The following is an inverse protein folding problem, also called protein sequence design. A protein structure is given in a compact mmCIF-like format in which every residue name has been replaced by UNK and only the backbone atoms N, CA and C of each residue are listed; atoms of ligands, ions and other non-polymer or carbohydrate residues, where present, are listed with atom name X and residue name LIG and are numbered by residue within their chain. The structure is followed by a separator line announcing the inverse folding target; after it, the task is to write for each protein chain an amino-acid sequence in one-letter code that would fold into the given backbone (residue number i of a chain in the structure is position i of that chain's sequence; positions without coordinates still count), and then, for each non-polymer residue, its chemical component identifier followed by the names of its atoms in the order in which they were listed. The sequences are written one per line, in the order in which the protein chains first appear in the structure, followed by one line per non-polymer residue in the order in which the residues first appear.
data_IF_614862101914
#
_entry.id   IF_614862101914
#
_cell.length_a   1.000
_cell.length_b   1.000
_cell.length_c   1.000
_cell.angle_alpha   90.00
_cell.angle_beta   90.00
_cell.angle_gamma   90.00
#
_symmetry.space_group_name_H-M   'P 1'
#
loop_
_entity.id
_entity.type
_entity.pdbx_description
1 polymer ?
#
# COMPACT_ATOMS: atom_id res chain seq x y z
N UNK A 1 -17.94 10.18 -25.80
CA UNK A 1 -18.11 10.08 -24.85
C UNK A 1 -18.85 9.63 -24.22
N UNK A 2 -20.08 10.13 -24.48
CA UNK A 2 -21.70 9.56 -23.77
C UNK A 2 -21.60 8.04 -24.12
N UNK A 3 -22.07 7.39 -24.94
CA UNK A 3 -22.13 6.04 -25.80
C UNK A 3 -20.40 5.14 -25.41
N UNK A 4 -19.29 5.85 -24.92
CA UNK A 4 -18.40 5.33 -24.68
C UNK A 4 -18.37 4.89 -22.89
N UNK A 5 -18.71 5.75 -22.01
CA UNK A 5 -19.21 5.83 -21.13
C UNK A 5 -20.28 4.77 -20.53
N UNK A 6 -21.49 4.73 -21.32
CA UNK A 6 -22.63 3.47 -20.88
C UNK A 6 -22.01 2.23 -21.68
N UNK A 7 -21.30 2.20 -22.49
CA UNK A 7 -20.23 0.58 -23.16
C UNK A 7 -19.38 0.11 -22.19
N UNK A 8 -18.82 1.35 -21.45
CA UNK A 8 -17.71 0.89 -20.65
C UNK A 8 -18.18 0.39 -18.82
N UNK A 9 -19.36 1.04 -18.72
CA UNK A 9 -20.23 1.36 -17.55
C UNK A 9 -21.76 0.78 -17.38
N UNK A 10 -22.08 -0.02 -17.76
CA UNK A 10 -23.11 -0.69 -17.90
C UNK A 10 -24.26 -0.55 -16.73
N UNK A 11 -23.58 -0.11 -15.40
CA UNK A 11 -24.26 0.37 -14.55
C UNK A 11 -24.46 1.70 -14.00
N UNK A 12 -23.73 2.42 -14.52
CA UNK A 12 -23.33 3.96 -14.25
C UNK A 12 -24.78 4.46 -15.09
N UNK A 13 -25.43 5.44 -14.26
CA UNK A 13 -26.67 6.57 -14.78
C UNK A 13 -25.47 7.57 -15.43
N UNK A 14 -25.58 8.26 -16.45
CA UNK A 14 -25.42 9.49 -17.38
C UNK A 14 -26.48 10.46 -17.59
N UNK A 15 -26.01 11.97 -16.91
CA UNK A 15 -25.51 12.49 -16.16
C UNK A 15 -25.29 11.61 -14.47
N UNK A 16 -23.99 11.99 -14.16
CA UNK A 16 -24.44 11.25 -12.56
C UNK A 16 -25.22 12.03 -11.51
N UNK A 17 -25.80 11.37 -11.14
CA UNK A 17 -26.70 11.87 -9.96
C UNK A 17 -26.35 11.68 -8.21
N UNK A 18 -26.83 12.86 -8.10
CA UNK A 18 -26.09 12.84 -6.35
C UNK A 18 -27.15 11.85 -5.58
N UNK A 19 -28.10 11.19 -5.64
CA UNK A 19 -29.00 10.58 -5.09
C UNK A 19 -28.41 9.08 -5.64
N UNK A 20 -27.96 8.87 -6.76
CA UNK A 20 -27.28 7.71 -6.84
C UNK A 20 -26.25 7.54 -7.03
N UNK A 21 -25.41 7.66 -6.22
CA UNK A 21 -23.28 7.74 -6.49
C UNK A 21 -23.61 6.24 -6.84
N UNK A 22 -22.72 6.04 -7.65
CA UNK A 22 -21.59 4.63 -8.04
C UNK A 22 -20.53 4.50 -6.93
N UNK A 23 -20.42 3.49 -6.35
CA UNK A 23 -19.84 2.79 -5.66
C UNK A 23 -18.64 3.57 -5.59
N UNK A 24 -17.39 3.46 -4.86
CA UNK A 24 -16.32 4.07 -4.78
C UNK A 24 -15.42 3.56 -6.15
N UNK A 25 -15.61 2.41 -6.10
CA UNK A 25 -14.74 1.78 -7.59
C UNK A 25 -15.02 2.09 -8.80
N UNK A 26 -16.32 2.45 -8.60
CA UNK A 26 -16.85 2.63 -10.20
C UNK A 26 -16.28 3.87 -10.49
N UNK A 27 -16.29 5.03 -9.87
CA UNK A 27 -15.93 6.22 -9.41
C UNK A 27 -14.39 5.75 -10.40
N UNK A 28 -13.44 5.66 -9.47
CA UNK A 28 -12.14 5.50 -9.75
C UNK A 28 -11.65 5.19 -10.80
N UNK A 29 -12.83 4.15 -11.37
CA UNK A 29 -12.52 3.42 -13.21
C UNK A 29 -13.02 4.40 -13.85
N UNK A 30 -13.88 5.09 -13.80
CA UNK A 30 -14.40 6.21 -14.56
C UNK A 30 -13.34 6.94 -14.85
N UNK A 31 -12.63 7.49 -13.74
CA UNK A 31 -11.65 8.73 -13.97
C UNK A 31 -10.39 7.94 -14.42
N UNK A 32 -10.09 6.48 -14.41
CA UNK A 32 -9.04 6.53 -15.15
C UNK A 32 -9.45 6.03 -16.81
N UNK A 33 -10.69 5.56 -17.04
CA UNK A 33 -11.43 5.97 -18.08
C UNK A 33 -11.30 7.46 -18.45
N UNK A 34 -11.25 7.85 -18.02
CA UNK A 34 -11.40 9.70 -18.50
C UNK A 34 -10.17 10.25 -18.86
N UNK A 35 -8.82 9.56 -17.87
CA UNK A 35 -7.70 10.05 -18.10
C UNK A 35 -7.45 8.99 -19.33
N UNK A 36 -7.53 7.65 -19.60
CA UNK A 36 -7.20 7.16 -21.12
C UNK A 36 -7.69 8.10 -22.18
N UNK A 37 -8.79 8.79 -22.26
CA UNK A 37 -9.58 9.24 -23.15
C UNK A 37 -8.99 10.63 -23.55
N UNK A 38 -9.10 11.26 -22.48
CA UNK A 38 -8.41 12.97 -22.42
C UNK A 38 -7.53 13.32 -22.60
N UNK A 39 -8.01 14.31 -24.38
CA UNK A 39 -6.89 15.17 -24.43
C UNK A 39 -7.37 16.84 -24.85
N UNK A 40 -5.77 17.71 -24.71
CA UNK A 40 -6.47 18.88 -24.49
C UNK A 40 -6.75 19.51 -26.15
N UNK A 41 -7.36 20.46 -26.20
CA UNK A 41 -7.67 20.82 -27.21
C UNK A 41 -6.80 22.54 -27.22
N UNK A 42 -6.15 22.56 -28.51
CA UNK A 42 -5.11 23.41 -29.06
C UNK A 42 -5.41 24.17 -29.83
N UNK A 43 -5.80 25.45 -30.33
CA UNK A 43 -5.84 26.23 -31.44
C UNK A 43 -4.66 26.21 -31.87
N UNK A 44 -4.75 26.15 -33.49
CA UNK A 44 -3.19 25.97 -34.30
C UNK A 44 -3.44 27.14 -35.34
N UNK A 45 -4.54 27.19 -35.65
CA UNK A 45 -4.75 28.17 -36.86
C UNK A 45 -6.41 28.51 -37.25
N UNK A 46 -6.40 30.03 -37.78
CA UNK A 46 -8.12 31.00 -37.69
C UNK A 46 -8.00 30.36 -39.00
N UNK A 47 -9.52 29.74 -39.02
CA UNK A 47 -9.91 30.11 -40.50
C UNK A 47 -10.75 31.55 -40.75
N UNK A 48 -10.47 32.90 -41.04
CA UNK A 48 -11.02 33.73 -41.71
C UNK A 48 -12.65 34.07 -42.04
N UNK A 49 -12.27 32.95 -43.23
CA UNK A 49 -13.72 33.29 -43.86
C UNK A 49 -14.96 32.37 -42.92
N UNK A 50 -14.88 31.45 -42.17
CA UNK A 50 -15.80 30.89 -41.35
C UNK A 50 -15.92 30.98 -39.69
N UNK A 51 -14.58 32.32 -39.94
CA UNK A 51 -14.39 32.77 -38.26
C UNK A 51 -14.50 31.94 -37.28
N UNK A 52 -13.23 30.64 -37.29
CA UNK A 52 -13.26 29.58 -35.99
C UNK A 52 -12.03 29.38 -36.04
N UNK A 53 -11.66 28.93 -35.12
CA UNK A 53 -9.76 28.30 -34.91
C UNK A 53 -9.86 26.68 -35.35
N UNK A 54 -8.90 26.20 -36.16
CA UNK A 54 -8.83 24.72 -36.13
C UNK A 54 -7.98 24.24 -35.24
N UNK A 55 -8.89 23.27 -34.26
CA UNK A 55 -8.47 22.38 -33.33
C UNK A 55 -6.85 21.07 -33.39
N UNK A 56 -6.33 21.15 -32.71
CA UNK A 56 -5.30 19.76 -32.66
C UNK A 56 -5.89 19.53 -31.34
N UNK A 57 -5.91 18.40 -30.42
CA UNK A 57 -5.77 17.37 -29.25
C UNK A 57 -4.77 16.73 -28.85
N UNK A 58 -4.26 17.56 -28.23
CA UNK A 58 -2.77 17.10 -27.06
C UNK A 58 -3.05 16.07 -26.04
N UNK A 59 -2.68 14.76 -26.56
CA UNK A 59 -2.89 13.34 -25.15
C UNK A 59 -2.24 13.72 -23.81
N UNK A 60 -0.81 13.89 -24.18
CA UNK A 60 0.65 14.05 -22.89
C UNK A 60 -0.47 15.20 -21.93
N UNK A 61 -0.32 16.33 -22.58
CA UNK A 61 -0.73 17.84 -22.32
C UNK A 61 -2.22 17.37 -21.38
N UNK A 62 -3.17 17.08 -21.70
CA UNK A 62 -4.83 16.54 -21.63
C UNK A 62 -4.46 15.56 -20.20
N UNK A 63 -3.82 14.90 -20.20
CA UNK A 63 -3.55 13.75 -19.23
C UNK A 63 -2.92 14.37 -18.11
N UNK A 64 -1.63 15.17 -18.35
CA UNK A 64 -1.16 15.62 -17.03
C UNK A 64 -2.21 16.74 -16.12
N UNK A 65 -3.04 17.09 -17.06
CA UNK A 65 -3.80 18.44 -16.45
C UNK A 65 -4.77 17.74 -15.95
N UNK A 66 -5.44 16.84 -16.38
CA UNK A 66 -6.65 16.38 -15.79
C UNK A 66 -5.81 15.29 -14.50
N UNK A 67 -4.93 14.73 -14.65
CA UNK A 67 -4.06 14.13 -13.42
C UNK A 67 -3.81 14.77 -12.10
N UNK A 68 -3.19 16.13 -12.87
CA UNK A 68 -2.79 17.40 -11.76
C UNK A 68 -4.11 17.63 -10.69
N UNK A 69 -5.23 17.86 -11.60
CA UNK A 69 -6.87 18.06 -10.95
C UNK A 69 -7.49 17.20 -10.16
N UNK A 70 -6.88 16.06 -10.57
CA UNK A 70 -7.58 14.65 -9.88
C UNK A 70 -7.11 14.80 -8.24
N UNK A 71 -6.22 14.21 -8.79
CA UNK A 71 -4.87 14.37 -7.47
C UNK A 71 -5.37 15.60 -6.69
N UNK A 72 -5.36 17.03 -6.96
CA UNK A 72 -5.61 17.91 -5.75
C UNK A 72 -6.99 17.71 -5.57
N UNK A 73 -8.39 17.22 -6.07
CA UNK A 73 -9.13 16.87 -5.17
C UNK A 73 -9.04 15.82 -4.40
N UNK A 74 -8.20 14.93 -4.29
CA UNK A 74 -8.27 13.74 -3.68
C UNK A 74 -7.22 14.72 -2.23
N UNK A 75 -6.27 15.41 -2.57
CA UNK A 75 -5.27 16.11 -1.07
C UNK A 75 -6.78 16.79 -0.72
N UNK A 76 -7.37 17.62 -1.19
CA UNK A 76 -8.10 18.97 -0.85
C UNK A 76 -8.98 17.89 -0.01
N UNK A 77 -9.61 17.07 -0.08
CA UNK A 77 -10.40 16.16 0.61
C UNK A 77 -9.95 15.05 1.85
N UNK A 78 -8.45 15.17 1.76
CA UNK A 78 -8.06 14.13 2.66
C UNK A 78 -8.63 12.62 2.02
N UNK A 79 -8.68 12.46 0.89
CA UNK A 79 -8.53 11.22 0.20
C UNK A 79 -7.55 10.76 -0.53
N UNK A 80 -7.25 9.11 0.13
CA UNK A 80 -6.33 8.63 -0.03
C UNK A 80 -5.86 7.78 -1.01
N UNK A 81 -6.05 8.77 -2.50
CA UNK A 81 -5.87 7.92 -3.56
C UNK A 81 -4.98 9.05 -4.78
N UNK A 82 -4.18 8.36 -5.26
CA UNK A 82 -3.17 8.92 -6.48
C UNK A 82 -3.59 7.92 -7.72
N UNK A 83 -3.68 9.39 -8.69
CA UNK A 83 -3.70 8.69 -10.20
C UNK A 83 -2.47 9.29 -10.34
N UNK A 84 -1.75 7.74 -10.97
CA UNK A 84 -0.42 7.48 -11.24
C UNK A 84 -0.48 8.57 -13.03
N UNK A 85 0.76 8.15 -13.49
CA UNK A 85 1.46 8.60 -15.16
C UNK A 85 0.62 7.91 -15.44
N UNK A 86 0.48 6.84 -15.55
CA UNK A 86 0.46 5.42 -16.50
C UNK A 86 -1.40 5.62 -16.46
N UNK A 87 -2.13 6.38 -15.49
CA UNK A 87 -3.38 6.40 -15.61
C UNK A 87 -4.16 5.36 -14.61
N UNK A 88 -3.28 4.52 -13.65
CA UNK A 88 -4.10 3.60 -12.80
C UNK A 88 -4.06 4.31 -11.64
N UNK A 89 -4.88 4.16 -10.78
CA UNK A 89 -5.40 4.68 -9.44
C UNK A 89 -5.23 3.78 -8.30
N UNK A 90 -3.99 4.18 -7.39
CA UNK A 90 -3.54 3.54 -6.45
C UNK A 90 -3.88 4.13 -5.24
N UNK A 91 -4.12 3.73 -3.69
CA UNK A 91 -4.04 3.70 -2.71
C UNK A 91 -2.92 4.57 -2.14
N UNK A 92 -3.03 5.69 -1.43
CA UNK A 92 -1.82 6.07 -0.58
C UNK A 92 -1.75 5.12 0.90
N UNK A 93 -0.43 5.09 1.28
CA UNK A 93 -0.60 4.98 2.53
C UNK A 93 -0.27 5.95 3.33
N UNK A 94 -1.45 5.73 4.16
CA UNK A 94 -1.63 6.71 5.31
C UNK A 94 0.16 7.34 6.24
N UNK A 95 -0.38 8.78 5.92
CA UNK A 95 1.31 9.38 6.56
C UNK A 95 1.96 9.10 7.20
N UNK A 96 1.23 8.34 8.53
CA UNK A 96 1.99 7.75 9.64
C UNK A 96 2.76 6.78 9.62
N UNK A 97 2.36 5.82 8.91
CA UNK A 97 2.93 4.69 8.51
C UNK A 97 3.76 4.27 7.11
N UNK A 98 3.64 5.32 6.50
CA UNK A 98 3.70 5.35 4.54
C UNK A 98 4.99 5.06 4.79
N UNK A 99 5.81 5.51 5.23
CA UNK A 99 7.18 5.50 5.35
C UNK A 99 7.67 3.86 5.52
N UNK A 100 7.42 3.06 6.81
CA UNK A 100 7.22 1.53 6.76
C UNK A 100 6.41 1.06 5.89
N UNK A 101 5.51 0.51 5.22
CA UNK A 101 4.48 -0.01 4.59
C UNK A 101 5.48 0.73 3.32
N UNK A 102 5.39 1.72 2.40
CA UNK A 102 6.16 1.39 1.48
C UNK A 102 7.89 1.42 1.08
N UNK A 103 8.65 1.27 2.22
CA UNK A 103 9.65 1.16 2.15
C UNK A 103 9.98 -0.04 2.59
N UNK A 104 9.17 -1.38 3.82
CA UNK A 104 9.63 -2.76 4.18
C UNK A 104 9.95 -3.43 2.81
N UNK A 105 11.16 -4.00 3.40
CA UNK A 105 11.92 -5.31 3.05
C UNK A 105 11.82 -6.53 3.98
N UNK A 106 10.83 -7.43 3.69
CA UNK A 106 10.95 -8.84 4.68
C UNK A 106 11.57 -9.43 3.99
N UNK A 107 12.86 -9.83 5.31
CA UNK A 107 13.87 -10.81 5.36
C UNK A 107 13.79 -11.59 6.73
N UNK A 108 13.09 -11.97 6.64
CA UNK A 108 12.54 -12.74 8.47
C UNK A 108 13.62 -14.42 8.23
N UNK A 109 14.42 -14.49 7.37
CA UNK A 109 14.88 -16.07 6.84
C UNK A 109 13.46 -16.57 6.60
N UNK A 110 12.81 -16.55 6.79
CA UNK A 110 11.34 -17.44 6.86
C UNK A 110 10.45 -17.17 5.05
N UNK A 111 10.55 -18.08 4.20
CA UNK A 111 10.24 -17.19 2.84
C UNK A 111 8.46 -17.28 2.92
N UNK A 112 8.19 -18.17 3.50
CA UNK A 112 6.41 -18.03 3.67
C UNK A 112 6.43 -17.00 4.32
N UNK A 113 6.82 -16.62 5.22
CA UNK A 113 6.61 -14.99 6.10
C UNK A 113 6.60 -13.91 5.67
N UNK A 114 8.03 -13.82 4.68
CA UNK A 114 8.13 -12.54 3.69
C UNK A 114 7.19 -12.92 2.99
N UNK A 115 6.85 -14.02 2.42
CA UNK A 115 5.14 -13.83 1.29
C UNK A 115 4.11 -13.44 1.77
N UNK A 116 3.71 -13.52 3.26
CA UNK A 116 2.39 -13.32 3.59
C UNK A 116 2.43 -11.82 4.13
N UNK A 117 3.31 -11.76 4.67
CA UNK A 117 3.87 -9.97 4.94
C UNK A 117 3.99 -9.55 3.63
N UNK A 118 4.46 -9.58 2.57
CA UNK A 118 4.29 -8.79 1.40
C UNK A 118 3.04 -8.73 0.61
N UNK A 119 2.12 -9.75 0.33
CA UNK A 119 1.08 -10.30 -0.36
C UNK A 119 0.00 -9.18 0.98
N UNK A 120 -0.26 -9.45 2.55
CA UNK A 120 -0.64 -8.54 2.94
C UNK A 120 -0.29 -6.71 2.41
N UNK A 121 0.82 -6.49 2.62
CA UNK A 121 1.47 -4.84 2.09
C UNK A 121 0.46 -4.58 0.77
N UNK A 122 0.56 -5.53 -0.20
CA UNK A 122 0.31 -4.99 -1.41
C UNK A 122 -1.20 -4.94 -1.77
N UNK A 123 -2.21 -5.96 -0.85
CA UNK A 123 -3.26 -5.72 -0.84
C UNK A 123 -3.98 -5.25 -0.03
N UNK A 124 -3.18 -4.41 0.73
CA UNK A 124 -3.91 -2.96 1.32
C UNK A 124 -3.56 -1.98 0.68
N UNK A 125 -2.42 -1.71 0.04
CA UNK A 125 -2.45 -0.08 -0.82
C UNK A 125 -3.56 -0.82 -1.55
N UNK A 126 -4.33 -1.82 -2.16
CA UNK A 126 -5.05 -1.75 -3.15
C UNK A 126 -6.48 -0.90 -3.00
N UNK A 127 -7.12 -0.57 -3.89
CA UNK A 127 -8.46 0.59 -3.86
C UNK A 127 -9.74 -0.05 -3.18
N UNK A 128 -9.59 -1.58 -3.73
CA UNK A 128 -10.98 -2.83 -3.39
C UNK A 128 -10.92 -2.71 -1.83
N UNK A 129 -12.32 -2.83 -0.88
CA UNK A 129 -12.09 -3.26 0.22
C UNK A 129 -11.93 -4.54 0.06
N UNK A 130 -12.85 -5.38 -0.93
CA UNK A 130 -12.72 -6.63 -0.73
C UNK A 130 -11.37 -6.97 -0.68
N UNK A 131 -10.34 -6.85 -1.34
CA UNK A 131 -8.88 -7.08 -1.73
C UNK A 131 -8.07 -6.75 -0.14
N UNK A 132 -8.64 -5.70 -0.03
CA UNK A 132 -8.15 -4.91 1.53
C UNK A 132 -8.40 -5.92 2.57
N UNK A 133 -9.83 -6.30 2.61
CA UNK A 133 -10.04 -7.20 3.46
C UNK A 133 -9.10 -8.70 3.82
N UNK A 134 -9.08 -9.13 2.83
CA UNK A 134 -7.74 -10.61 2.06
C UNK A 134 -6.22 -10.18 2.60
N UNK A 135 -6.14 -8.57 2.69
CA UNK A 135 -4.75 -8.40 3.54
C UNK A 135 -4.81 -8.21 4.90
N UNK A 136 -5.98 -8.02 5.80
CA UNK A 136 -5.79 -8.73 7.24
C UNK A 136 -5.96 -10.15 7.10
N UNK A 137 -6.50 -11.09 6.75
CA UNK A 137 -6.28 -12.15 6.34
C UNK A 137 -4.60 -12.70 6.36
N UNK A 138 -4.12 -12.54 5.11
CA UNK A 138 -2.42 -12.36 5.44
C UNK A 138 -1.36 -12.12 6.01
N UNK A 139 -2.01 -10.69 7.10
CA UNK A 139 -1.24 -10.34 8.29
C UNK A 139 -1.72 -11.04 9.45
N UNK A 140 -2.77 -11.72 9.30
CA UNK A 140 -3.08 -12.50 10.71
C UNK A 140 -2.20 -13.97 10.15
N UNK A 141 -2.75 -14.69 9.29
CA UNK A 141 -1.95 -15.66 9.06
C UNK A 141 0.10 -15.47 9.10
N UNK A 142 0.38 -14.70 8.98
CA UNK A 142 1.67 -13.90 9.09
C UNK A 142 1.77 -14.12 10.63
N UNK A 143 1.09 -13.40 11.41
CA UNK A 143 0.92 -13.60 12.99
C UNK A 143 1.38 -15.20 13.08
N UNK A 144 -0.16 -15.65 12.92
CA UNK A 144 0.05 -17.40 13.32
C UNK A 144 1.62 -17.87 12.98
N UNK A 145 2.20 -17.75 11.80
CA UNK A 145 3.01 -18.25 11.68
C UNK A 145 4.84 -17.87 12.19
N UNK A 146 4.51 -16.55 12.74
CA UNK A 146 5.46 -15.59 13.31
C UNK A 146 5.32 -16.70 14.74
N UNK A 147 4.17 -16.81 15.56
CA UNK A 147 3.98 -17.51 16.61
C UNK A 147 4.76 -18.92 16.57
N UNK A 148 5.21 -19.53 15.66
CA UNK A 148 5.49 -20.88 15.28
C UNK A 148 7.18 -20.78 15.15
N UNK A 149 7.76 -19.55 14.85
CA UNK A 149 9.08 -19.78 14.42
C UNK A 149 10.23 -20.13 14.89
N UNK A 150 10.31 -19.83 16.49
CA UNK A 150 11.40 -20.34 17.71
C UNK A 150 11.26 -21.37 18.08
N UNK A 151 9.96 -22.07 17.80
CA UNK A 151 9.08 -23.13 19.11
C UNK A 151 7.91 -23.96 18.26
N UNK A 152 8.07 -24.68 17.00
CA UNK A 152 6.78 -25.17 16.21
C UNK A 152 6.42 -25.52 17.31
N UNK A 153 6.68 -26.62 18.36
CA UNK A 153 5.90 -27.31 18.99
C UNK A 153 5.36 -26.68 20.25
N UNK A 154 5.95 -25.38 20.73
CA UNK A 154 4.72 -25.01 21.71
C UNK A 154 4.68 -22.87 21.54
N UNK A 155 3.70 -22.70 20.75
CA UNK A 155 2.99 -21.57 20.66
C UNK A 155 3.71 -20.21 21.87
N UNK A 156 3.72 -20.60 22.70
CA UNK A 156 2.86 -19.72 23.95
C UNK A 156 4.74 -19.18 23.86
N UNK A 157 5.46 -20.50 24.60
CA UNK A 157 7.35 -20.15 24.80
C UNK A 157 7.58 -19.36 23.58
N UNK A 158 7.15 -19.84 22.71
CA UNK A 158 7.77 -19.02 21.02
C UNK A 158 7.33 -17.63 21.31
N UNK A 159 6.08 -17.14 21.60
CA UNK A 159 5.69 -15.68 22.01
C UNK A 159 6.84 -14.98 23.06
N UNK A 160 7.18 -16.19 23.60
CA UNK A 160 7.45 -15.36 25.10
C UNK A 160 8.88 -14.74 24.80
N UNK A 161 9.69 -15.91 23.96
CA UNK A 161 11.09 -15.78 23.47
C UNK A 161 10.92 -14.09 22.45
N UNK A 162 9.58 -14.46 21.70
CA UNK A 162 9.78 -13.09 20.96
C UNK A 162 9.77 -11.56 21.47
N UNK A 163 8.97 -11.57 22.68
CA UNK A 163 8.67 -10.46 23.24
C UNK A 163 10.00 -10.09 24.01
N UNK A 164 10.45 -11.36 24.97
CA UNK A 164 11.97 -10.98 25.50
C UNK A 164 13.17 -10.49 24.20
N UNK A 165 13.12 -10.64 23.09
CA UNK A 165 13.76 -10.01 22.23
C UNK A 165 13.25 -8.76 21.95
N UNK A 166 12.42 -8.34 22.05
CA UNK A 166 11.48 -7.36 21.70
C UNK A 166 11.95 -5.99 22.71
N UNK A 167 12.25 -5.97 24.35
CA UNK A 167 12.30 -5.74 25.14
C UNK A 167 12.68 -6.10 26.38
N UNK A 168 14.04 -5.89 26.74
CA UNK A 168 14.71 -5.85 28.10
C UNK A 168 13.28 -4.91 29.62
N UNK A 169 12.62 -4.47 29.29
CA UNK A 169 11.75 -3.79 30.64
C UNK A 169 10.78 -4.80 30.63
N UNK A 170 10.21 -4.92 32.02
CA UNK A 170 9.16 -6.64 32.29
C UNK A 170 7.71 -5.56 32.23
N UNK A 171 7.73 -4.33 32.48
CA UNK A 171 6.59 -3.37 32.28
C UNK A 171 6.03 -3.98 30.81
N UNK A 172 6.78 -3.12 29.89
CA UNK A 172 6.66 -3.32 28.70
C UNK A 172 6.76 -4.17 27.65
N UNK A 173 7.35 -5.21 28.51
CA UNK A 173 6.70 -6.84 27.88
C UNK A 173 5.38 -7.44 28.06
N UNK A 174 4.98 -6.65 29.23
CA UNK A 174 3.79 -7.04 29.54
C UNK A 174 2.37 -6.13 28.88
N UNK A 175 2.33 -5.07 28.60
CA UNK A 175 1.88 -4.36 27.14
C UNK A 175 1.56 -4.98 26.15
N UNK A 176 2.82 -5.10 25.61
CA UNK A 176 2.83 -5.98 24.40
C UNK A 176 2.40 -7.73 24.45
N UNK A 177 2.48 -8.39 25.55
CA UNK A 177 2.07 -9.72 25.98
C UNK A 177 0.17 -9.22 25.50
N UNK A 178 -0.23 -8.16 26.31
CA UNK A 178 -1.74 -7.52 26.34
C UNK A 178 -2.27 -7.20 25.02
N UNK A 179 -1.01 -6.75 24.12
CA UNK A 179 -1.65 -6.31 22.72
C UNK A 179 -1.73 -7.91 21.46
N UNK A 180 -0.78 -8.00 22.11
CA UNK A 180 -0.45 -9.41 21.13
C UNK A 180 -2.07 -10.93 21.39
N UNK A 181 -2.27 -11.12 23.01
CA UNK A 181 -3.91 -11.03 23.23
C UNK A 181 -4.83 -10.70 22.32
N UNK A 182 -5.17 -9.34 23.02
CA UNK A 182 -6.11 -8.83 22.54
C UNK A 182 -6.31 -8.82 20.95
N UNK A 183 -4.82 -8.64 20.30
CA UNK A 183 -4.84 -9.23 18.39
C UNK A 183 -5.29 -10.22 18.12
N UNK A 184 -4.91 -11.49 18.77
CA UNK A 184 -5.29 -12.87 18.80
C UNK A 184 -6.96 -13.30 18.91
N UNK A 185 -7.42 -12.56 20.24
CA UNK A 185 -8.61 -12.35 20.54
C UNK A 185 -9.77 -12.08 18.62
N UNK A 186 -9.08 -10.82 18.02
CA UNK A 186 -9.80 -10.03 17.33
C UNK A 186 -9.76 -10.90 16.22
N UNK A 187 -8.55 -11.69 15.69
CA UNK A 187 -8.77 -12.55 14.68
C UNK A 187 -9.28 -13.90 15.29
N UNK A 188 -9.95 -14.15 16.03
CA UNK A 188 -10.68 -15.37 16.53
C UNK A 188 -12.32 -15.02 16.29
N UNK A 189 -12.76 -13.57 16.30
CA UNK A 189 -14.50 -13.37 17.19
C UNK A 189 -14.56 -12.50 15.34
N UNK A 190 -13.77 -11.78 15.05
CA UNK A 190 -13.97 -10.88 13.50
C UNK A 190 -13.86 -12.09 12.34
N UNK A 191 -14.71 -11.58 11.60
CA UNK A 191 -14.54 -12.01 9.95
C UNK A 191 -13.22 -12.04 9.00
N UNK A 192 -12.22 -12.44 10.36
CA UNK A 192 -10.65 -12.12 9.60
C UNK A 192 -9.92 -13.23 8.98
N UNK A 193 -9.90 -14.17 9.94
CA UNK A 193 -9.57 -15.78 9.66
C UNK A 193 -11.18 -16.47 10.14
N UNK A 194 -11.12 -16.97 8.74
CA UNK A 194 -12.37 -18.02 8.46
C UNK A 194 -13.49 -17.32 8.26
N UNK A 195 -14.15 -17.40 7.28
CA UNK A 195 -15.79 -16.93 7.61
C UNK A 195 -16.47 -18.00 7.89
N UNK A 196 -16.64 -18.33 9.08
CA UNK A 196 -17.82 -18.83 9.73
C UNK A 196 -18.81 -17.87 9.97
N UNK A 197 -19.85 -18.67 10.20
CA UNK A 197 -21.12 -17.86 10.56
C UNK A 197 -21.19 -18.06 12.40
N UNK A 198 -21.29 -16.79 12.14
CA UNK A 198 -21.83 -16.22 13.44
C UNK A 198 -20.35 -14.88 14.13
N UNK A 199 -19.32 -14.65 13.03
CA UNK A 199 -18.96 -13.94 13.05
C UNK A 199 -18.86 -12.21 12.97
N UNK A 200 -18.25 -11.22 13.17
CA UNK A 200 -18.59 -10.28 12.96
C UNK A 200 -18.35 -9.61 11.88
N UNK A 201 -18.84 -9.21 10.48
CA UNK A 201 -18.17 -8.71 9.55
C UNK A 201 -17.41 -7.26 9.89
N UNK A 202 -16.07 -7.15 9.24
CA UNK A 202 -15.34 -5.65 9.05
C UNK A 202 -16.41 -5.06 7.45
N UNK A 203 -17.08 -4.05 7.68
CA UNK A 203 -17.88 -3.72 5.72
C UNK A 203 -16.76 -1.79 6.01
N UNK A 204 -15.59 -1.74 7.31
CA UNK A 204 -15.89 -0.06 7.46
C UNK A 204 -14.40 -0.40 6.78
N UNK A 205 -13.95 0.29 6.02
CA UNK A 205 -12.20 1.19 5.38
C UNK A 205 -11.56 1.10 6.67
N UNK A 206 -12.09 2.34 7.52
CA UNK A 206 -11.43 2.82 8.50
C UNK A 206 -10.83 1.85 9.26
N UNK A 207 -11.99 0.91 9.61
CA UNK A 207 -11.62 -0.24 10.24
C UNK A 207 -10.66 -0.99 10.24
N UNK A 208 -10.34 -1.21 8.75
CA UNK A 208 -9.38 -2.00 8.34
C UNK A 208 -7.93 -1.07 8.02
N UNK A 209 -7.66 -0.34 8.06
CA UNK A 209 -6.78 0.66 8.41
C UNK A 209 -6.42 0.52 9.81
N UNK A 210 -7.12 1.13 10.78
CA UNK A 210 -6.96 0.75 12.07
C UNK A 210 -6.71 -0.54 12.48
N UNK A 211 -7.18 -1.96 12.24
CA UNK A 211 -6.48 -3.16 12.47
C UNK A 211 -5.37 -3.71 11.88
N UNK A 212 -5.21 -3.44 10.41
CA UNK A 212 -4.20 -3.33 9.74
C UNK A 212 -2.95 -2.82 10.67
N UNK A 213 -2.45 -1.41 10.74
CA UNK A 213 -1.97 -0.43 11.48
C UNK A 213 -1.32 -1.22 12.86
N UNK A 214 -2.55 -1.66 13.47
CA UNK A 214 -2.68 -2.32 15.38
C UNK A 214 -1.35 -3.87 15.08
N UNK A 215 -2.10 -4.55 14.18
CA UNK A 215 -1.06 -5.92 14.09
C UNK A 215 0.08 -5.45 12.79
N UNK A 216 0.45 -4.64 11.85
CA UNK A 216 1.31 -4.38 11.34
C UNK A 216 2.70 -4.05 12.73
N UNK A 217 2.36 -2.58 13.49
CA UNK A 217 2.97 -2.37 14.03
C UNK A 217 3.61 -3.35 14.82
N UNK A 218 2.58 -4.20 15.49
CA UNK A 218 3.44 -5.20 16.45
C UNK A 218 4.13 -6.33 16.03
N UNK A 219 3.92 -6.43 14.88
CA UNK A 219 4.69 -7.61 13.68
C UNK A 219 5.75 -7.00 14.19
N UNK A 220 5.96 -5.58 13.35
CA UNK A 220 6.96 -4.91 12.71
C UNK A 220 7.95 -4.71 14.29
N UNK A 221 7.57 -4.34 15.36
CA UNK A 221 8.12 -4.18 16.66
C UNK A 221 9.06 -5.71 16.98
N UNK A 222 8.25 -6.60 16.97
CA UNK A 222 8.55 -8.35 16.91
C UNK A 222 10.03 -8.56 16.62
N UNK A 223 9.56 -8.49 14.78
CA UNK A 223 10.65 -8.66 14.01
C UNK A 223 11.98 -7.67 14.15
N UNK A 224 11.80 -6.89 14.51
CA UNK A 224 12.93 -5.88 14.78
C UNK A 224 13.84 -5.91 13.24
N UNK A 225 14.99 -5.70 13.30
CA UNK A 225 16.13 -5.88 12.65
C UNK A 225 16.00 -6.56 11.10
N UNK A 226 14.87 -7.79 11.42
CA UNK A 226 14.36 -8.51 10.07
C UNK A 226 13.36 -8.22 9.42
N UNK A 227 13.25 -6.89 9.53
CA UNK A 227 12.19 -6.28 8.77
C UNK A 227 13.11 -4.74 8.61
N UNK A 228 13.56 -4.60 7.10
CA UNK A 228 14.19 -3.56 6.28
C UNK A 228 15.25 -2.82 7.30
N UNK A 229 16.60 -2.90 7.33
CA UNK A 229 17.89 -1.96 6.98
C UNK A 229 18.14 -2.77 6.00
N UNK A 230 18.31 -1.66 4.39
CA UNK A 230 19.22 -1.54 3.78
C UNK A 230 20.97 -1.74 4.30
N UNK A 231 21.05 -2.94 3.77
CA UNK A 231 22.92 -3.10 4.35
C UNK A 231 23.59 -2.16 3.62
N UNK A 232 24.03 -1.40 4.94
CA UNK A 232 25.39 0.26 4.70
C UNK A 232 26.13 -0.48 4.34
N UNK A 233 26.60 -0.13 2.38
CA UNK A 233 27.47 -0.58 1.66
C UNK A 233 28.62 -0.07 2.60
N UNK A 234 29.51 -0.51 2.99
CA UNK A 234 30.91 -0.79 4.06
C UNK A 234 31.64 -0.01 2.45
N UNK A 235 31.60 0.97 1.70
CA UNK A 235 32.98 0.94 1.09
C UNK A 235 33.65 0.94 2.00
N UNK A 236 34.61 -0.18 1.30
CA UNK A 236 35.82 -0.74 1.57
C UNK A 236 36.63 0.64 1.12
N UNK A 237 37.20 1.22 2.29
CA UNK A 237 38.35 2.08 1.40
C UNK A 237 39.31 0.92 1.17
N UNK A 238 39.59 1.03 0.19
CA UNK A 238 41.03 0.32 -0.49
C UNK A 238 42.01 1.40 0.01
N UNK A 239 43.06 0.95 0.91
CA UNK A 239 44.27 1.40 1.42
C UNK A 239 44.90 1.37 0.44
N UNK A 240 45.24 2.16 -0.62
CA UNK A 240 46.24 2.25 -1.48
C UNK A 240 47.62 2.61 -0.58
N UNK A 241 48.18 1.41 -0.39
CA UNK A 241 49.64 1.26 -0.09
C UNK A 241 50.41 1.60 -1.32
N UNK A 242 50.90 2.63 -1.58
CA UNK A 242 51.73 3.65 -2.94
C UNK A 242 52.78 3.59 -1.85
N UNK A 243 53.62 1.72 -2.16
CA UNK A 243 54.81 1.54 -2.71
C UNK A 243 56.03 2.53 -3.10
N UNK A 244 56.63 2.95 -2.48
CA UNK A 244 57.81 3.61 -2.96
C UNK A 244 58.22 2.73 -3.63
N UNK A 245 58.82 3.36 -4.86
CA UNK A 245 59.95 2.77 -6.06
C UNK A 245 60.96 3.99 -6.43
N UNK A 246 62.09 4.16 -5.90
CA UNK A 246 63.45 4.17 -5.47
C UNK A 246 64.47 3.43 -6.81
N UNK A 247 65.15 3.83 -7.61
CA UNK A 247 66.01 3.43 -7.62
C UNK A 247 66.19 2.47 -8.86
N UNK A 248 66.31 1.92 -9.74
CA UNK A 248 67.68 1.14 -10.55
C UNK A 248 68.46 2.21 -11.61
N UNK A 249 69.35 2.86 -11.23
CA UNK A 249 70.52 3.33 -12.55
C UNK A 249 71.44 2.19 -13.04
N UNK A 250 71.50 1.76 -14.05
CA UNK A 250 72.45 1.28 -14.89
C UNK A 250 71.91 -0.55 -14.92
#
# INVERSE_FOLDING_TARGET
MKLDILSSFPNIKWPLDELDKPCTLTILELLEFCHEKIAKPIEYEYHKYFQHHHLRFEREEGQSEFRNKVNRKFELNGITFELQENGHITRLAPPIVSNILNNAIFQTNDKELDLLLETARIKYLNPDLKVRLEALEKLWDAWERIKTLDDPSNKKKSVEMLLKKSSNEEKMKEVLNKDAEALTYIGNNFMIRHAEVGKTPITSSVHVDYLFHRMFSLIYLLLGDGIGKKPVLTTKEESGEFGSTDEIQF
#
